data_IF_524401726520
#
_entry.id   IF_524401726520
#
_cell.length_a   1.000
_cell.length_b   1.000
_cell.length_c   1.000
_cell.angle_alpha   90.00
_cell.angle_beta   90.00
_cell.angle_gamma   90.00
#
_symmetry.space_group_name_H-M   'P 1'
#
loop_
_entity.id
_entity.type
_entity.pdbx_description
1 polymer ?
#
# COMPACT_ATOMS: atom_id res chain seq x y z
N UNK A 1 -23.81 -49.12 30.21
CA UNK A 1 -22.90 -48.04 30.36
C UNK A 1 -21.25 -48.58 30.46
N UNK A 2 -21.06 -49.30 31.39
CA UNK A 2 -19.75 -49.79 32.02
C UNK A 2 -19.06 -50.53 30.73
N UNK A 3 -19.78 -51.83 30.14
CA UNK A 3 -19.44 -52.36 29.05
C UNK A 3 -18.67 -51.49 28.08
N UNK A 4 -19.25 -50.67 27.84
CA UNK A 4 -18.45 -49.54 26.65
C UNK A 4 -16.93 -48.73 26.81
N UNK A 5 -16.96 -48.85 28.19
CA UNK A 5 -15.41 -48.25 29.25
C UNK A 5 -14.43 -49.41 29.62
N UNK A 6 -14.97 -50.41 29.61
CA UNK A 6 -14.60 -51.76 29.98
C UNK A 6 -12.95 -51.91 29.87
N UNK A 7 -12.62 -51.63 28.39
CA UNK A 7 -11.13 -51.87 28.53
C UNK A 7 -10.33 -50.77 28.43
N UNK A 8 -10.67 -49.90 29.24
CA UNK A 8 -10.03 -48.44 29.54
C UNK A 8 -9.97 -47.97 30.95
N UNK A 9 -10.90 -48.85 31.73
CA UNK A 9 -10.64 -48.18 33.12
C UNK A 9 -11.60 -49.70 33.84
N UNK A 10 -11.11 -49.43 34.92
CA UNK A 10 -11.09 -50.79 35.70
C UNK A 10 -12.86 -50.36 36.20
N UNK A 11 -13.58 -51.71 36.74
CA UNK A 11 -15.20 -51.72 37.56
C UNK A 11 -15.09 -50.57 38.09
N UNK A 12 -14.47 -50.72 39.56
CA UNK A 12 -14.35 -50.23 40.80
C UNK A 12 -13.99 -48.46 40.18
N UNK A 13 -13.02 -48.44 39.72
CA UNK A 13 -12.68 -46.67 39.00
C UNK A 13 -13.60 -46.30 38.29
N UNK A 14 -15.06 -46.77 37.44
CA UNK A 14 -15.30 -46.37 37.00
C UNK A 14 -16.88 -45.81 37.58
N UNK A 15 -16.85 -46.28 38.47
CA UNK A 15 -17.96 -46.15 39.42
C UNK A 15 -17.75 -45.12 40.52
N UNK A 16 -16.40 -45.16 40.98
CA UNK A 16 -16.06 -44.23 42.26
C UNK A 16 -16.22 -42.82 41.07
N UNK A 17 -15.54 -42.70 40.07
CA UNK A 17 -15.59 -41.85 38.89
C UNK A 17 -17.09 -41.20 38.63
N UNK A 18 -17.88 -41.97 38.94
CA UNK A 18 -19.14 -41.37 37.92
C UNK A 18 -19.94 -40.99 39.00
N UNK A 19 -19.94 -41.29 40.75
CA UNK A 19 -20.34 -41.03 42.20
C UNK A 19 -19.47 -39.72 42.14
N UNK A 20 -17.87 -39.13 41.57
CA UNK A 20 -17.74 -38.12 42.06
C UNK A 20 -17.86 -36.78 40.83
N UNK A 21 -18.33 -37.55 40.07
CA UNK A 21 -19.11 -36.59 38.63
C UNK A 21 -20.25 -36.17 39.35
N UNK A 22 -21.39 -37.27 39.28
CA UNK A 22 -22.43 -36.92 40.13
C UNK A 22 -22.51 -35.74 41.48
N UNK A 23 -21.50 -36.09 41.99
CA UNK A 23 -21.27 -35.18 43.30
C UNK A 23 -20.60 -33.58 42.62
N UNK A 24 -19.81 -33.31 42.01
CA UNK A 24 -19.39 -32.19 41.30
C UNK A 24 -20.77 -31.59 40.15
N UNK A 25 -21.17 -32.10 39.85
CA UNK A 25 -22.34 -31.96 39.37
C UNK A 25 -23.79 -31.99 39.66
N UNK A 26 -23.97 -32.13 40.93
CA UNK A 26 -25.13 -31.89 41.28
C UNK A 26 -25.44 -30.45 41.90
N UNK A 27 -24.28 -29.72 41.83
CA UNK A 27 -24.37 -28.15 42.68
C UNK A 27 -24.06 -27.20 41.64
N UNK A 28 -23.81 -27.65 40.03
CA UNK A 28 -23.90 -26.97 38.85
C UNK A 28 -25.40 -26.85 38.87
N UNK A 29 -25.82 -25.49 39.45
CA UNK A 29 -26.92 -24.73 38.90
C UNK A 29 -27.14 -23.98 37.27
N UNK A 30 -28.17 -24.12 37.00
CA UNK A 30 -27.82 -23.31 35.35
C UNK A 30 -27.66 -21.46 35.53
N UNK A 31 -27.38 -21.21 36.74
CA UNK A 31 -27.31 -19.89 36.65
C UNK A 31 -25.69 -19.97 37.51
N UNK A 32 -25.16 -20.72 37.62
CA UNK A 32 -23.75 -20.71 37.89
C UNK A 32 -23.33 -20.86 36.70
N UNK A 33 -23.75 -21.75 35.24
CA UNK A 33 -23.20 -21.86 33.99
C UNK A 33 -23.04 -20.70 33.43
N UNK A 34 -24.46 -19.76 33.39
CA UNK A 34 -24.89 -18.69 32.66
C UNK A 34 -23.59 -17.30 33.10
N UNK A 35 -23.64 -17.15 34.35
CA UNK A 35 -22.59 -16.46 35.34
C UNK A 35 -21.06 -16.57 34.66
N UNK A 36 -20.77 -18.26 34.76
CA UNK A 36 -19.48 -18.53 34.03
C UNK A 36 -19.50 -18.19 32.65
N UNK A 37 -20.46 -18.19 31.22
CA UNK A 37 -20.28 -18.08 30.49
C UNK A 37 -20.76 -16.68 30.40
N UNK A 38 -21.09 -15.44 31.00
CA UNK A 38 -20.80 -14.17 30.94
C UNK A 38 -19.57 -13.82 31.02
N UNK A 39 -18.71 -14.27 31.97
CA UNK A 39 -17.66 -13.82 33.00
C UNK A 39 -16.47 -14.37 31.64
N UNK A 40 -16.73 -15.74 30.76
CA UNK A 40 -15.64 -16.13 29.62
C UNK A 40 -15.73 -15.03 28.44
N UNK A 41 -17.33 -14.48 28.62
CA UNK A 41 -17.82 -13.98 27.57
C UNK A 41 -16.66 -12.51 27.35
N UNK A 42 -16.80 -11.47 28.87
CA UNK A 42 -16.23 -10.40 29.36
C UNK A 42 -14.56 -10.56 29.36
N UNK A 43 -14.24 -11.28 29.71
CA UNK A 43 -12.91 -11.95 29.30
C UNK A 43 -12.21 -11.84 27.80
N UNK A 44 -13.06 -12.09 26.90
CA UNK A 44 -12.81 -12.42 25.53
C UNK A 44 -13.38 -11.31 25.09
N UNK A 45 -13.93 -10.47 25.36
CA UNK A 45 -14.22 -9.09 24.73
C UNK A 45 -12.75 -8.03 25.32
N UNK A 46 -12.54 -8.30 26.47
CA UNK A 46 -11.10 -7.64 27.13
C UNK A 46 -10.37 -7.88 26.48
N UNK A 47 -9.85 -9.30 26.33
CA UNK A 47 -8.54 -9.59 25.20
C UNK A 47 -8.82 -8.84 24.03
N UNK A 48 -10.04 -8.94 23.48
CA UNK A 48 -10.11 -8.59 21.49
C UNK A 48 -9.95 -7.26 21.94
N UNK A 49 -10.15 -6.30 22.83
CA UNK A 49 -10.18 -4.79 22.73
C UNK A 49 -8.56 -4.65 23.53
N UNK A 50 -8.22 -5.62 24.57
CA UNK A 50 -6.62 -5.58 24.44
C UNK A 50 -6.14 -5.79 22.71
N UNK A 51 -6.04 -6.14 22.12
CA UNK A 51 -5.44 -6.83 20.72
C UNK A 51 -5.43 -5.83 20.26
N UNK A 52 -7.07 -4.94 20.07
CA UNK A 52 -6.95 -3.71 18.96
C UNK A 52 -6.42 -2.36 19.66
N UNK A 53 -6.07 -2.39 20.88
CA UNK A 53 -5.05 -1.26 21.38
C UNK A 53 -3.82 -1.11 21.35
N UNK A 54 -3.33 -2.90 21.17
CA UNK A 54 -2.02 -3.30 20.71
C UNK A 54 -1.58 -3.24 19.40
N UNK A 55 -2.24 -2.12 18.66
CA UNK A 55 -1.79 -2.49 17.37
C UNK A 55 -0.96 -1.35 16.66
N UNK A 56 0.13 -1.77 15.99
CA UNK A 56 1.37 -0.50 16.00
C UNK A 56 0.47 0.97 14.92
N UNK A 57 0.88 2.13 15.36
CA UNK A 57 0.23 3.42 14.60
C UNK A 57 1.00 2.81 13.36
N UNK A 58 0.84 3.29 12.13
CA UNK A 58 1.03 3.74 10.69
C UNK A 58 2.27 4.56 11.08
N UNK A 59 3.06 4.49 10.01
CA UNK A 59 3.85 5.21 9.77
C UNK A 59 3.67 6.45 9.34
N UNK A 60 2.98 6.15 8.37
CA UNK A 60 2.08 7.67 7.94
C UNK A 60 0.85 7.73 7.96
N UNK A 61 -0.13 8.24 8.45
CA UNK A 61 -1.40 8.76 8.93
C UNK A 61 -2.22 8.86 7.21
N UNK A 62 -2.97 8.18 7.51
CA UNK A 62 -3.54 8.13 5.93
C UNK A 62 -3.95 9.80 5.68
N UNK A 63 -4.76 10.32 6.23
CA UNK A 63 -4.46 11.16 5.39
C UNK A 63 -3.46 12.71 5.48
N UNK A 64 -2.72 12.34 6.39
CA UNK A 64 -1.23 12.54 5.72
C UNK A 64 -0.80 12.29 5.17
N UNK A 65 -0.82 11.17 4.56
CA UNK A 65 -0.62 10.43 3.05
C UNK A 65 -1.30 11.39 1.98
N UNK A 66 -2.63 11.40 2.02
CA UNK A 66 -3.71 12.33 0.98
C UNK A 66 -2.92 13.74 0.92
N UNK A 67 -2.66 14.45 2.01
CA UNK A 67 -2.42 15.74 1.65
C UNK A 67 -1.26 16.10 0.69
N UNK A 68 0.00 15.06 1.50
CA UNK A 68 1.55 15.32 0.72
C UNK A 68 1.03 14.80 -0.69
N UNK A 69 0.36 13.61 -1.50
CA UNK A 69 0.15 13.45 -2.55
C UNK A 69 -0.63 14.50 -3.37
N UNK A 70 -1.94 15.27 -2.90
CA UNK A 70 -2.60 16.45 -3.26
C UNK A 70 -1.43 17.96 -2.90
N UNK A 71 -0.66 17.47 -2.99
CA UNK A 71 0.42 19.15 -2.33
C UNK A 71 1.46 18.46 -3.86
N UNK A 72 1.92 17.18 -4.06
CA UNK A 72 3.08 16.82 -5.20
C UNK A 72 2.02 16.99 -6.49
N UNK A 73 1.01 16.16 -6.23
CA UNK A 73 0.44 16.36 -7.58
C UNK A 73 0.15 17.94 -7.94
N UNK A 74 -0.45 18.71 -7.21
CA UNK A 74 -0.50 20.13 -7.41
C UNK A 74 0.38 21.28 -7.67
N UNK A 75 1.73 20.54 -6.98
CA UNK A 75 3.32 21.18 -7.50
C UNK A 75 3.38 20.56 -8.94
N UNK A 76 3.03 19.36 -9.25
CA UNK A 76 3.87 18.95 -10.65
C UNK A 76 2.82 19.67 -11.60
N UNK A 77 1.85 19.17 -11.26
CA UNK A 77 0.54 20.41 -12.58
C UNK A 77 0.80 21.45 -12.36
N UNK A 78 1.44 22.26 -11.46
CA UNK A 78 1.68 23.65 -11.33
C UNK A 78 3.16 23.64 -12.50
N UNK A 79 4.16 23.02 -12.29
CA UNK A 79 5.26 22.84 -12.82
C UNK A 79 4.85 22.53 -14.84
N UNK A 80 4.06 21.46 -14.76
CA UNK A 80 3.71 21.42 -16.30
C UNK A 80 3.01 22.39 -16.84
N UNK A 81 2.21 23.51 -16.60
CA UNK A 81 1.52 24.50 -16.51
C UNK A 81 2.81 25.53 -16.98
N UNK A 82 3.72 25.82 -16.13
CA UNK A 82 4.49 26.82 -16.44
C UNK A 82 5.55 26.30 -17.74
N UNK A 83 5.78 25.20 -17.91
CA UNK A 83 6.74 24.64 -18.83
C UNK A 83 5.85 24.93 -20.31
N UNK A 84 4.42 24.38 -20.51
CA UNK A 84 3.61 24.74 -21.49
C UNK A 84 3.29 26.14 -21.95
N UNK A 85 3.72 27.40 -20.92
CA UNK A 85 3.45 28.42 -20.76
C UNK A 85 4.80 28.95 -20.86
N UNK A 86 5.92 28.87 -20.98
CA UNK A 86 7.41 29.15 -21.31
C UNK A 86 7.49 29.83 -22.55
N UNK A 87 7.47 30.48 -22.61
CA UNK A 87 7.96 31.57 -24.32
C UNK A 87 7.22 32.74 -24.74
N UNK A 88 7.95 33.58 -25.69
CA UNK A 88 7.25 34.22 -25.90
C UNK A 88 6.01 34.72 -25.95
N UNK A 89 5.74 33.60 -26.90
CA UNK A 89 4.04 33.22 -27.29
C UNK A 89 3.61 31.67 -27.16
N UNK A 90 2.17 31.83 -26.83
CA UNK A 90 1.78 30.52 -26.29
C UNK A 90 1.86 29.71 -27.21
N UNK A 91 2.49 28.15 -27.27
CA UNK A 91 2.64 26.85 -28.66
C UNK A 91 3.20 27.65 -29.81
N UNK A 92 4.35 28.85 -29.41
CA UNK A 92 5.53 28.74 -30.45
C UNK A 92 6.85 28.13 -30.74
N UNK A 93 7.23 28.05 -32.02
CA UNK A 93 8.10 26.74 -31.67
C UNK A 93 9.51 27.11 -30.98
N UNK A 94 10.25 26.95 -30.41
CA UNK A 94 11.82 27.14 -29.56
C UNK A 94 12.57 27.35 -31.22
N UNK A 95 12.63 28.68 -30.83
CA UNK A 95 13.91 28.72 -32.32
C UNK A 95 15.41 28.99 -32.25
N UNK A 96 15.49 29.08 -30.90
CA UNK A 96 17.03 29.07 -30.42
C UNK A 96 17.89 27.99 -29.55
N UNK A 97 18.60 27.80 -29.55
CA UNK A 97 19.43 26.92 -28.20
C UNK A 97 19.55 26.81 -27.28
N UNK A 98 19.04 27.87 -26.48
CA UNK A 98 18.93 28.73 -25.52
C UNK A 98 17.81 28.59 -24.97
N UNK A 99 16.55 28.39 -25.99
CA UNK A 99 15.42 28.11 -25.14
C UNK A 99 15.28 26.46 -25.51
N UNK A 100 15.40 25.91 -25.92
CA UNK A 100 15.58 24.38 -26.27
C UNK A 100 16.24 23.70 -24.83
N UNK A 101 17.50 24.28 -24.58
CA UNK A 101 17.87 24.33 -23.31
C UNK A 101 17.14 24.43 -22.47
N UNK A 102 16.72 25.90 -22.25
CA UNK A 102 16.11 26.20 -20.76
C UNK A 102 14.59 25.50 -20.35
N UNK A 103 13.84 24.99 -21.43
CA UNK A 103 13.01 24.12 -21.76
C UNK A 103 13.21 22.60 -21.46
N UNK A 104 13.87 22.03 -21.81
CA UNK A 104 14.27 20.54 -21.55
C UNK A 104 14.66 20.78 -19.82
N UNK A 105 15.47 21.85 -19.44
CA UNK A 105 15.97 21.82 -18.04
C UNK A 105 14.76 22.07 -17.17
N UNK A 106 13.09 22.80 -17.92
CA UNK A 106 12.49 22.85 -17.01
C UNK A 106 11.61 21.27 -17.11
N UNK A 107 11.29 20.75 -18.12
CA UNK A 107 11.06 19.43 -17.98
C UNK A 107 11.45 18.37 -17.32
N UNK A 108 12.88 18.50 -17.21
CA UNK A 108 13.42 17.87 -16.24
C UNK A 108 12.81 17.75 -14.39
N UNK A 109 13.02 19.57 -14.34
CA UNK A 109 12.41 19.74 -13.10
C UNK A 109 10.72 19.50 -13.03
N UNK A 110 10.23 19.12 -13.56
CA UNK A 110 8.62 18.62 -13.42
C UNK A 110 9.03 17.01 -13.11
N UNK A 111 9.57 16.34 -13.69
CA UNK A 111 9.95 14.81 -13.67
C UNK A 111 10.18 14.67 -12.20
N UNK A 112 11.40 15.36 -11.56
CA UNK A 112 12.02 15.65 -10.70
C UNK A 112 11.43 15.95 -9.23
N UNK A 113 9.92 16.64 -9.55
CA UNK A 113 9.04 16.65 -8.31
C UNK A 113 8.58 14.59 -8.04
N UNK A 114 8.32 13.88 -8.60
CA UNK A 114 7.66 12.33 -8.28
C UNK A 114 9.39 11.46 -8.29
N UNK A 115 10.31 11.84 -8.56
CA UNK A 115 11.52 11.30 -8.25
C UNK A 115 12.10 12.05 -6.94
N UNK A 116 11.70 13.09 -6.29
CA UNK A 116 11.96 13.63 -5.04
C UNK A 116 12.30 12.49 -4.02
N UNK A 117 12.93 12.61 -3.11
CA UNK A 117 13.56 12.15 -1.81
C UNK A 117 11.87 12.44 -0.69
N UNK A 118 11.36 13.08 -0.77
CA UNK A 118 9.77 12.81 -0.03
C UNK A 118 9.02 12.39 -0.78
N UNK A 119 8.86 11.97 -1.93
CA UNK A 119 8.31 11.27 -2.84
C UNK A 119 8.37 9.36 -2.41
N UNK A 120 9.81 9.64 -2.67
CA UNK A 120 10.31 8.47 -2.34
C UNK A 120 10.17 7.51 -0.90
N UNK A 121 10.42 8.64 -0.04
CA UNK A 121 9.96 7.70 1.67
C UNK A 121 8.31 7.95 1.71
N UNK A 122 7.88 8.81 1.29
CA UNK A 122 6.24 8.60 1.18
C UNK A 122 5.78 7.04 0.87
N UNK A 123 6.05 6.95 -0.66
CA UNK A 123 5.68 5.27 -1.18
C UNK A 123 6.54 3.92 -0.11
N UNK A 124 7.62 4.25 0.28
CA UNK A 124 8.14 3.49 0.97
C UNK A 124 7.59 3.28 2.39
N UNK A 125 6.94 4.54 2.89
CA UNK A 125 6.18 4.40 4.15
C UNK A 125 5.16 3.30 4.12
N UNK A 126 4.15 4.02 2.74
CA UNK A 126 3.04 3.08 2.94
C UNK A 126 2.99 1.89 2.20
N UNK A 127 4.00 1.73 1.84
CA UNK A 127 4.38 -0.04 1.39
C UNK A 127 4.66 -0.79 2.65
N UNK A 128 5.76 -0.13 3.31
CA UNK A 128 5.62 -0.99 4.77
C UNK A 128 4.43 -1.30 5.49
N UNK A 129 3.72 -0.29 6.29
CA UNK A 129 2.54 -0.42 6.51
C UNK A 129 1.69 -1.10 5.82
N UNK A 130 1.27 -1.29 4.60
CA UNK A 130 0.83 -2.36 3.59
C UNK A 130 1.22 -3.92 3.63
N UNK A 131 2.85 -4.03 4.53
CA UNK A 131 3.23 -5.19 4.28
C UNK A 131 3.45 -5.29 5.70
N UNK A 132 3.12 -4.76 6.71
CA UNK A 132 2.77 -5.15 8.33
C UNK A 132 1.78 -5.42 8.34
N UNK A 133 0.80 -4.73 7.51
CA UNK A 133 -0.98 -5.23 7.64
C UNK A 133 -0.50 -6.80 7.04
N UNK A 134 -0.36 -7.13 6.11
CA UNK A 134 -0.49 -8.45 5.41
C UNK A 134 0.16 -9.68 6.58
N UNK A 135 1.37 -9.02 6.48
CA UNK A 135 1.93 -10.06 7.80
C UNK A 135 1.20 -10.35 8.79
N UNK A 136 0.59 -9.16 9.62
CA UNK A 136 -0.32 -9.32 10.81
C UNK A 136 -1.41 -9.91 10.82
N UNK A 137 -2.15 -9.75 9.21
CA UNK A 137 -3.56 -10.30 8.98
C UNK A 137 -3.26 -11.70 8.66
N UNK A 138 -2.46 -11.64 8.16
CA UNK A 138 -2.38 -13.43 7.31
C UNK A 138 -2.67 -13.46 6.10
N UNK A 139 -3.03 -12.09 5.24
CA UNK A 139 -4.06 -11.84 3.79
C UNK A 139 -4.19 -10.41 3.54
N UNK A 140 -4.63 -10.32 2.09
CA UNK A 140 -4.63 -9.24 1.62
C UNK A 140 -5.82 -8.26 1.50
N UNK A 141 -6.93 -8.80 2.11
CA UNK A 141 -8.39 -8.27 2.09
C UNK A 141 -8.41 -7.20 2.80
N UNK A 142 -9.04 -5.78 2.36
CA UNK A 142 -10.38 -6.14 0.97
C UNK A 142 -9.84 -6.39 -0.25
N UNK A 143 -8.69 -6.47 -0.68
CA UNK A 143 -8.39 -6.73 -1.73
C UNK A 143 -8.00 -8.16 -2.36
N UNK A 144 -7.85 -8.14 -2.93
CA UNK A 144 -6.96 -10.01 -3.59
C UNK A 144 -5.61 -9.39 -3.69
N UNK A 145 -4.75 -10.40 -2.99
CA UNK A 145 -3.44 -10.30 -2.64
C UNK A 145 -2.95 -10.44 -4.04
N UNK A 146 -3.67 -10.77 -5.50
CA UNK A 146 -3.40 -10.85 -7.38
C UNK A 146 -3.63 -9.66 -7.32
N UNK A 147 -4.24 -8.49 -7.42
CA UNK A 147 -4.71 -7.37 -7.40
C UNK A 147 -3.49 -6.64 -6.75
N UNK A 148 -3.29 -6.94 -5.48
CA UNK A 148 -2.44 -5.65 -4.65
C UNK A 148 -1.04 -5.97 -5.57
N UNK A 149 -0.34 -6.73 -5.89
CA UNK A 149 1.18 -7.47 -6.95
C UNK A 149 1.02 -6.76 -8.02
N UNK A 150 -0.84 -6.92 -8.93
CA UNK A 150 -0.89 -6.22 -10.40
C UNK A 150 -0.94 -4.82 -10.04
N UNK A 151 -1.01 -3.95 -8.77
CA UNK A 151 -1.26 -2.28 -8.66
C UNK A 151 0.35 -2.28 -8.82
N UNK A 152 1.59 -2.92 -7.85
CA UNK A 152 2.48 -2.72 -7.03
C UNK A 152 3.69 -2.95 -8.80
N UNK A 153 2.95 -3.81 -9.51
CA UNK A 153 3.90 -3.83 -10.66
C UNK A 153 4.53 -2.76 -11.41
N UNK A 154 3.38 -1.81 -11.82
CA UNK A 154 3.19 -1.10 -12.64
C UNK A 154 4.36 0.48 -11.74
N UNK A 155 4.25 0.63 -10.40
CA UNK A 155 4.58 1.45 -9.37
C UNK A 155 6.01 1.03 -9.58
N UNK A 156 6.56 0.10 -10.06
CA UNK A 156 7.93 -0.42 -9.82
C UNK A 156 8.56 -0.08 -11.44
N UNK A 157 7.77 -0.55 -12.38
CA UNK A 157 7.93 -0.29 -13.86
C UNK A 157 8.20 1.48 -14.11
N UNK A 158 7.09 2.26 -13.68
CA UNK A 158 7.09 3.54 -13.15
C UNK A 158 8.22 4.14 -13.24
N UNK A 159 9.26 3.55 -12.38
CA UNK A 159 10.87 4.21 -11.77
C UNK A 159 11.64 3.92 -12.67
N UNK A 160 11.48 2.91 -13.27
CA UNK A 160 12.31 2.34 -14.12
C UNK A 160 12.01 3.05 -15.56
N UNK A 161 11.18 2.91 -15.91
CA UNK A 161 10.91 4.42 -17.41
C UNK A 161 11.55 5.53 -16.90
N UNK A 162 11.44 6.23 -15.85
CA UNK A 162 11.35 7.41 -15.88
C UNK A 162 13.03 7.73 -15.75
N UNK A 163 13.60 7.15 -15.13
CA UNK A 163 15.16 6.79 -14.93
C UNK A 163 15.72 7.13 -16.48
N UNK A 164 14.84 6.27 -17.39
CA UNK A 164 15.71 6.28 -18.89
C UNK A 164 15.58 7.13 -19.30
N UNK A 165 14.34 7.51 -18.84
CA UNK A 165 13.94 9.40 -19.53
C UNK A 165 14.61 10.54 -18.98
N UNK A 166 14.98 10.54 -18.04
CA UNK A 166 15.32 11.41 -17.48
C UNK A 166 17.47 11.35 -17.86
N UNK A 167 17.83 10.22 -17.83
CA UNK A 167 19.40 9.62 -18.58
C UNK A 167 19.14 10.19 -20.10
N UNK A 168 17.82 9.72 -20.74
CA UNK A 168 17.79 10.24 -22.06
C UNK A 168 17.97 12.03 -22.67
N UNK A 169 17.62 12.38 -21.23
CA UNK A 169 17.01 13.82 -21.09
C UNK A 169 18.84 14.38 -20.58
N UNK A 170 19.54 14.07 -20.00
CA UNK A 170 20.73 14.40 -19.12
C UNK A 170 21.43 14.51 -20.48
N UNK A 171 21.65 13.56 -21.58
CA UNK A 171 22.72 13.29 -22.80
C UNK A 171 23.09 14.86 -23.61
N UNK A 172 21.73 15.30 -23.89
CA UNK A 172 21.31 16.56 -24.22
C UNK A 172 21.31 18.20 -23.79
N UNK A 173 21.99 17.73 -22.48
CA UNK A 173 22.31 18.68 -21.43
C UNK A 173 23.54 18.89 -21.62
N UNK A 174 24.34 18.04 -22.39
CA UNK A 174 26.00 17.42 -22.25
C UNK A 174 26.45 18.32 -23.58
N UNK A 175 25.56 18.51 -24.20
CA UNK A 175 25.81 19.24 -26.00
C UNK A 175 26.36 20.23 -25.70
N UNK A 176 26.98 20.84 -26.22
CA UNK A 176 27.69 22.30 -25.87
C UNK A 176 26.74 23.15 -27.01
N UNK A 177 26.46 24.40 -26.81
CA UNK A 177 25.29 24.76 -27.30
C UNK A 177 25.74 25.23 -28.98
N UNK A 178 26.98 25.59 -29.10
CA UNK A 178 27.29 25.74 -30.69
C UNK A 178 27.19 23.99 -31.45
N UNK A 179 27.07 23.19 -30.72
CA UNK A 179 27.07 21.88 -31.33
C UNK A 179 25.98 21.34 -30.87
N UNK A 180 24.80 21.95 -30.90
CA UNK A 180 23.69 21.42 -30.37
C UNK A 180 22.99 20.88 -31.61
N UNK A 181 22.76 19.40 -31.88
CA UNK A 181 22.19 18.65 -33.23
C UNK A 181 20.68 19.41 -33.82
N UNK A 182 20.47 19.40 -34.62
CA UNK A 182 19.04 19.67 -35.04
C UNK A 182 17.95 18.68 -35.05
N UNK A 183 17.61 18.96 -33.82
CA UNK A 183 16.69 18.03 -33.92
C UNK A 183 15.81 16.88 -34.40
N UNK A 184 15.22 16.03 -35.20
CA UNK A 184 14.74 15.16 -36.37
C UNK A 184 13.85 14.58 -36.03
N UNK A 185 13.01 15.26 -36.78
CA UNK A 185 11.43 14.25 -36.93
C UNK A 185 10.50 14.44 -35.50
N UNK A 186 9.98 13.30 -34.70
CA UNK A 186 9.39 13.28 -33.32
C UNK A 186 9.82 14.10 -32.02
N UNK A 187 11.22 14.52 -32.12
CA UNK A 187 12.25 15.03 -30.80
C UNK A 187 11.58 16.64 -31.59
N UNK A 188 11.82 17.16 -32.84
CA UNK A 188 11.45 18.59 -32.79
C UNK A 188 9.92 18.86 -32.82
N UNK A 189 9.63 18.17 -33.25
CA UNK A 189 8.02 18.17 -32.26
C UNK A 189 7.49 18.46 -30.92
N UNK A 190 8.14 17.30 -30.21
CA UNK A 190 8.68 16.99 -28.91
C UNK A 190 8.88 18.56 -28.27
N UNK A 191 9.64 19.05 -28.59
CA UNK A 191 10.73 20.61 -28.58
C UNK A 191 9.99 21.71 -28.64
N UNK A 192 9.21 21.56 -30.01
CA UNK A 192 7.82 22.78 -30.00
C UNK A 192 7.23 23.03 -28.95
N UNK A 193 6.87 21.74 -28.63
CA UNK A 193 5.72 22.17 -27.25
C UNK A 193 6.11 21.87 -25.88
N UNK A 194 7.45 22.13 -25.40
CA UNK A 194 7.86 22.05 -24.17
C UNK A 194 8.43 20.63 -23.52
N UNK A 195 8.60 19.86 -24.66
CA UNK A 195 9.78 18.49 -24.44
C UNK A 195 8.72 17.24 -24.24
N UNK A 196 7.29 17.59 -24.28
CA UNK A 196 6.23 16.94 -24.52
C UNK A 196 4.83 16.92 -24.63
N UNK A 197 4.40 16.67 -25.10
CA UNK A 197 3.34 16.89 -25.90
C UNK A 197 1.59 16.54 -24.58
N UNK A 198 2.05 15.57 -23.77
CA UNK A 198 0.72 15.91 -22.35
C UNK A 198 1.42 15.19 -21.18
N UNK A 199 2.83 15.19 -20.87
CA UNK A 199 3.31 14.98 -20.20
C UNK A 199 3.00 13.27 -18.86
N UNK A 200 1.86 13.01 -19.81
CA UNK A 200 0.80 11.42 -19.55
C UNK A 200 2.16 10.58 -18.50
N UNK A 201 3.53 10.22 -18.67
CA UNK A 201 4.17 9.97 -17.96
C UNK A 201 4.04 10.50 -15.90
N UNK A 202 3.81 11.48 -16.01
CA UNK A 202 3.60 12.30 -14.87
C UNK A 202 2.56 12.18 -14.09
N UNK A 203 1.28 12.30 -15.00
CA UNK A 203 -0.08 11.91 -14.72
C UNK A 203 -0.25 10.51 -14.35
N UNK A 204 0.52 9.64 -15.09
CA UNK A 204 0.17 8.25 -14.80
C UNK A 204 1.26 7.50 -13.64
N UNK A 205 1.95 8.56 -13.29
CA UNK A 205 2.95 8.78 -11.86
C UNK A 205 1.85 8.89 -11.16
N UNK A 206 1.30 10.08 -10.97
CA UNK A 206 0.58 10.50 -10.00
C UNK A 206 -0.88 9.63 -9.62
N UNK A 207 -1.51 9.07 -10.88
CA UNK A 207 -2.47 8.27 -10.39
C UNK A 207 -2.24 6.67 -9.64
N UNK A 208 -0.92 6.15 -10.17
CA UNK A 208 -0.44 5.05 -9.31
C UNK A 208 -0.17 5.28 -7.85
N UNK A 209 0.27 6.55 -7.49
CA UNK A 209 0.53 7.49 -6.31
C UNK A 209 -0.93 7.54 -5.71
N UNK A 210 -1.94 7.90 -6.20
CA UNK A 210 -3.52 7.92 -6.01
C UNK A 210 -3.89 6.67 -4.83
N UNK A 211 -3.49 5.42 -6.58
CA UNK A 211 -4.21 3.83 -5.88
C UNK A 211 -3.69 3.26 -4.73
N UNK A 212 -1.99 3.53 -4.71
CA UNK A 212 -1.23 3.41 -3.69
C UNK A 212 -1.91 3.75 -2.80
N UNK A 213 -1.98 5.08 -2.05
CA UNK A 213 -2.45 5.86 -1.02
C UNK A 213 -4.27 5.19 -1.08
N UNK A 214 -5.23 5.46 -1.97
CA UNK A 214 -6.51 4.45 -1.57
C UNK A 214 -6.06 3.26 -0.87
N UNK A 215 -5.57 2.28 -1.59
CA UNK A 215 -4.93 0.94 -0.95
C UNK A 215 -4.49 0.97 0.55
N UNK A 216 -3.46 1.99 0.86
CA UNK A 216 -3.09 1.79 2.39
C UNK A 216 -3.92 2.44 2.62
N UNK A 217 -4.92 3.75 2.44
CA UNK A 217 -6.04 3.55 3.79
C UNK A 217 -6.64 3.09 3.90
N UNK A 218 -7.45 2.49 2.81
CA UNK A 218 -8.26 1.63 3.08
C UNK A 218 -7.95 0.06 4.25
N UNK A 219 -6.34 -0.41 4.17
CA UNK A 219 -6.30 -1.02 4.94
C UNK A 219 -5.91 -0.70 6.10
N UNK A 220 -5.39 0.42 6.68
CA UNK A 220 -5.07 1.04 7.47
C UNK A 220 -5.69 1.36 8.29
N UNK A 221 -7.18 1.55 7.75
CA UNK A 221 -8.28 1.52 8.49
C UNK A 221 -9.10 0.09 9.02
N UNK A 222 -8.92 -0.80 8.28
CA UNK A 222 -9.52 -1.98 8.44
C UNK A 222 -8.53 -3.29 9.56
N UNK A 223 -7.14 -1.74 9.86
CA UNK A 223 -5.91 -2.83 10.65
C UNK A 223 -6.35 -3.24 12.11
N UNK A 224 -6.77 -2.34 12.60
CA UNK A 224 -7.53 -2.54 14.11
C UNK A 224 -8.18 -3.36 14.31
N UNK A 225 -9.74 -3.86 13.19
CA UNK A 225 -10.21 -4.94 13.48
C UNK A 225 -9.74 -6.23 13.03
N UNK A 226 -8.66 -6.43 12.37
CA UNK A 226 -8.19 -7.43 12.29
C UNK A 226 -7.08 -8.21 12.37
N UNK A 227 -6.01 -7.17 13.00
CA UNK A 227 -5.25 -7.62 13.77
C UNK A 227 -5.35 -8.56 14.73
N UNK A 228 -6.53 -7.72 15.51
CA UNK A 228 -6.66 -9.11 16.77
C UNK A 228 -7.16 -10.76 16.43
N UNK A 229 -7.66 -10.96 14.73
CA UNK A 229 -8.49 -12.09 14.58
C UNK A 229 -8.05 -12.50 12.87
N UNK A 230 -6.42 -12.57 12.78
CA UNK A 230 -5.74 -13.34 11.67
C UNK A 230 -6.25 -14.68 10.93
N UNK A 231 -6.81 -15.39 11.39
CA UNK A 231 -7.54 -16.79 11.10
C UNK A 231 -8.76 -16.13 10.89
N UNK A 232 -9.67 -15.22 10.73
CA UNK A 232 -11.25 -14.80 10.44
C UNK A 232 -10.70 -14.97 8.83
N UNK A 233 -9.49 -13.77 8.13
CA UNK A 233 -9.18 -13.72 7.00
C UNK A 233 -9.09 -14.95 6.46
N UNK A 234 -8.02 -16.07 6.94
CA UNK A 234 -7.79 -17.55 6.28
C UNK A 234 -9.06 -18.23 6.40
N UNK A 235 -10.15 -18.37 7.23
CA UNK A 235 -11.76 -18.57 6.46
C UNK A 235 -12.38 -18.32 6.07
N UNK A 236 -12.13 -16.83 5.46
CA UNK A 236 -13.08 -16.66 4.62
C UNK A 236 -12.78 -16.03 3.47
N UNK A 237 -11.48 -16.18 3.12
CA UNK A 237 -10.64 -15.87 1.80
C UNK A 237 -9.57 -17.06 1.69
N UNK A 238 -9.06 -17.43 0.11
CA UNK A 238 -8.70 -18.64 0.50
C UNK A 238 -6.90 -18.13 0.59
N UNK A 239 -6.91 -19.46 0.86
CA UNK A 239 -5.18 -19.39 1.25
C UNK A 239 -3.98 -18.88 0.86
N UNK A 240 -3.16 -17.73 1.42
CA UNK A 240 -1.76 -17.26 0.37
C UNK A 240 -1.59 -18.27 -0.36
N UNK A 241 -1.48 -19.12 -1.44
CA UNK A 241 -1.12 -20.09 -2.36
C UNK A 241 -0.17 -19.71 -2.75
N UNK A 242 0.81 -19.07 -3.07
CA UNK A 242 1.91 -17.88 -3.55
C UNK A 242 2.67 -17.57 -2.14
N UNK A 243 3.85 -18.35 -1.86
CA UNK A 243 4.86 -18.14 -0.68
C UNK A 243 5.50 -16.72 -1.77
N UNK A 244 5.69 -16.22 -2.56
CA UNK A 244 6.08 -14.82 -3.41
C UNK A 244 5.64 -13.82 -2.64
N UNK A 245 4.52 -13.72 -1.48
CA UNK A 245 4.26 -12.73 -0.90
C UNK A 245 5.06 -12.42 0.09
N UNK A 246 5.55 -13.50 0.77
CA UNK A 246 7.03 -13.33 1.56
C UNK A 246 7.88 -12.59 1.16
N UNK A 247 8.11 -11.14 1.18
CA UNK A 247 9.49 -10.09 0.91
C UNK A 247 10.08 -10.37 1.88
#
# INVERSE_FOLDING_TARGET
>A
MYRWVSGFISYRTFYIWRARYRYYTRNLDLWTLMSGLCIVGLLLVLWYMWQMLGVPPPRIHPDTAALRIEGVTHEAIHRIVLVRHAGSTRGAEFTTPEDVRASTLRTMRVRQVMDSEVVWRLKADMLADIADYINVTGGCFPYDCRQIRDRLDPVRKAAVENAQINASLATILDVPLDQMPLLKGGERERVKSGWSDTFNDVYFQAGLLRDLQAMHAQMMREYPQRAPAPWLPRLLSDPLRDTRFVW
#
